data_IF_622216218948
#
_entry.id   IF_622216218948
#
_cell.length_a   1.000
_cell.length_b   1.000
_cell.length_c   1.000
_cell.angle_alpha   90.00
_cell.angle_beta   90.00
_cell.angle_gamma   90.00
#
_symmetry.space_group_name_H-M   'P 1'
#
loop_
_entity.id
_entity.type
_entity.pdbx_description
1 polymer ?
#
# COMPACT_ATOMS: atom_id res chain seq x y z
N UNK A 1 37.35 -12.43 -4.38
CA UNK A 1 35.81 -12.61 -4.46
C UNK A 1 36.04 -14.29 -4.55
N UNK A 2 35.50 -15.17 -3.33
CA UNK A 2 35.37 -16.50 -3.33
C UNK A 2 33.92 -16.24 -3.50
N UNK A 3 33.98 -18.03 -3.71
CA UNK A 3 32.39 -18.82 -3.93
C UNK A 3 31.11 -17.93 -3.36
N UNK A 4 31.49 -18.19 -1.85
CA UNK A 4 30.49 -17.20 -1.04
C UNK A 4 30.35 -16.15 -1.44
N UNK A 5 31.17 -14.94 -1.36
CA UNK A 5 31.02 -13.99 -2.02
C UNK A 5 29.99 -13.84 -3.47
N UNK A 6 30.20 -14.58 -4.14
CA UNK A 6 29.42 -14.87 -5.41
C UNK A 6 28.00 -15.39 -4.68
N UNK A 7 27.74 -16.36 -4.26
CA UNK A 7 26.76 -16.87 -3.80
C UNK A 7 25.66 -16.03 -3.09
N UNK A 8 26.49 -14.74 -1.99
CA UNK A 8 25.74 -13.67 -1.13
C UNK A 8 25.38 -12.45 -2.36
N UNK A 9 26.25 -12.48 -3.49
CA UNK A 9 25.52 -11.45 -4.33
C UNK A 9 24.95 -11.84 -4.95
N UNK A 10 24.54 -13.31 -5.35
CA UNK A 10 23.32 -13.60 -6.12
C UNK A 10 21.72 -13.91 -5.44
N UNK A 11 22.43 -14.15 -4.00
CA UNK A 11 20.97 -13.92 -2.67
C UNK A 11 20.46 -12.38 -2.90
N UNK A 12 21.23 -11.62 -2.49
CA UNK A 12 20.99 -10.04 -2.81
C UNK A 12 20.27 -9.64 -3.96
N UNK A 13 20.58 -10.06 -5.50
CA UNK A 13 20.02 -9.30 -6.52
C UNK A 13 18.47 -10.32 -6.42
N UNK A 14 18.16 -11.48 -5.77
CA UNK A 14 17.69 -12.20 -5.81
C UNK A 14 16.06 -11.69 -5.31
N UNK A 15 16.72 -11.12 -4.27
CA UNK A 15 16.05 -10.39 -3.13
C UNK A 15 15.12 -9.17 -3.75
N UNK A 16 15.90 -8.38 -4.30
CA UNK A 16 16.66 -6.97 -4.85
C UNK A 16 14.80 -7.14 -6.39
N UNK A 17 14.64 -8.12 -6.86
CA UNK A 17 14.23 -8.11 -7.88
C UNK A 17 12.62 -8.61 -7.39
N UNK A 18 13.07 -9.40 -6.11
CA UNK A 18 11.34 -9.97 -5.64
C UNK A 18 11.06 -8.93 -4.93
N UNK A 19 11.39 -7.80 -4.52
CA UNK A 19 11.17 -7.11 -3.49
C UNK A 19 10.46 -6.02 -4.86
N UNK A 20 11.23 -5.63 -5.75
CA UNK A 20 11.00 -4.69 -7.05
C UNK A 20 9.17 -5.26 -7.26
N UNK A 21 9.13 -6.51 -7.80
CA UNK A 21 8.03 -7.16 -8.00
C UNK A 21 7.05 -7.07 -6.95
N UNK A 22 6.93 -7.52 -5.81
CA UNK A 22 6.16 -6.98 -4.57
C UNK A 22 5.51 -5.98 -4.27
N UNK A 23 6.45 -4.92 -4.60
CA UNK A 23 6.30 -3.04 -4.54
C UNK A 23 5.47 -2.91 -5.60
N UNK A 24 5.66 -3.54 -7.15
CA UNK A 24 5.04 -3.14 -8.05
C UNK A 24 3.59 -3.67 -7.95
N UNK A 25 3.56 -4.99 -7.60
CA UNK A 25 1.79 -5.60 -7.57
C UNK A 25 0.60 -4.95 -6.20
N UNK A 26 2.04 -4.31 -4.78
CA UNK A 26 1.29 -3.87 -3.93
C UNK A 26 0.86 -2.44 -4.18
N UNK A 27 1.24 -1.59 -4.86
CA UNK A 27 1.05 -0.61 -5.75
C UNK A 27 -0.49 -0.70 -6.73
N UNK A 28 -0.08 -1.51 -7.29
CA UNK A 28 -1.60 -1.77 -7.97
C UNK A 28 -2.69 -2.13 -7.39
N UNK A 29 -2.51 -2.72 -5.76
CA UNK A 29 -3.61 -3.21 -5.14
C UNK A 29 -4.12 -2.08 -4.55
N UNK A 30 -3.30 -1.40 -4.61
CA UNK A 30 -3.70 -0.27 -3.36
C UNK A 30 -4.50 0.92 -4.22
N UNK A 31 -4.03 1.40 -5.27
CA UNK A 31 -4.62 1.72 -6.29
C UNK A 31 -6.66 1.51 -6.57
N UNK A 32 -6.34 -0.15 -6.64
CA UNK A 32 -7.32 -0.82 -6.73
C UNK A 32 -8.20 -0.48 -5.75
N UNK A 33 -7.72 -0.56 -4.56
CA UNK A 33 -8.37 -0.41 -2.71
C UNK A 33 -9.11 1.14 -2.77
N UNK A 34 -7.96 2.14 -3.18
CA UNK A 34 -8.41 3.15 -3.40
C UNK A 34 -9.73 3.66 -4.21
N UNK A 35 -9.43 3.45 -5.24
CA UNK A 35 -10.97 3.40 -7.00
C UNK A 35 -11.90 2.86 -5.68
N UNK A 36 -11.96 1.38 -5.33
CA UNK A 36 -12.78 0.70 -4.58
C UNK A 36 -13.64 1.26 -3.68
N UNK A 37 -12.89 2.72 -2.86
CA UNK A 37 -13.43 3.37 -1.60
C UNK A 37 -14.09 4.79 -2.64
N UNK A 38 -13.76 5.23 -4.06
CA UNK A 38 -14.44 5.86 -4.53
C UNK A 38 -15.65 5.32 -5.24
N UNK A 39 -15.79 4.04 -5.45
CA UNK A 39 -17.03 3.61 -5.65
C UNK A 39 -17.67 3.03 -4.54
N UNK A 40 -17.64 3.18 -3.51
CA UNK A 40 -18.40 3.45 -2.27
C UNK A 40 -18.23 1.83 -1.57
N UNK A 41 -16.91 1.12 -2.12
CA UNK A 41 -16.62 0.06 -1.30
C UNK A 41 -16.27 0.00 0.12
N UNK A 42 -17.04 -0.67 0.76
CA UNK A 42 -16.25 -0.76 2.63
C UNK A 42 -15.17 -1.29 2.66
N UNK A 43 -14.39 -0.62 3.59
CA UNK A 43 -12.97 -1.76 3.91
C UNK A 43 -12.77 -2.79 4.47
N UNK A 44 -14.33 -3.11 5.21
CA UNK A 44 -14.77 -4.38 5.76
C UNK A 44 -14.92 -5.06 4.19
N UNK A 45 -15.28 -4.88 3.55
CA UNK A 45 -15.48 -5.63 2.39
C UNK A 45 -14.19 -6.10 1.50
N UNK A 46 -13.66 -4.82 1.36
CA UNK A 46 -12.12 -5.14 0.37
C UNK A 46 -11.26 -5.83 1.63
N UNK A 47 -11.29 -5.83 2.92
CA UNK A 47 -10.38 -6.85 3.57
C UNK A 47 -10.88 -8.48 3.38
N UNK A 48 -12.11 -8.53 3.49
CA UNK A 48 -12.35 -9.86 2.90
C UNK A 48 -11.80 -10.85 1.49
N UNK A 49 -11.91 -9.53 0.21
CA UNK A 49 -11.07 -9.59 -0.64
C UNK A 49 -9.57 -10.29 -0.64
N UNK A 50 -9.01 -9.30 0.10
CA UNK A 50 -7.65 -9.34 -0.13
C UNK A 50 -6.60 -9.95 1.16
N UNK A 51 -7.42 -10.80 2.30
CA UNK A 51 -7.33 -11.16 3.38
C UNK A 51 -6.34 -10.37 3.94
N UNK A 52 -6.24 -9.08 4.04
CA UNK A 52 -6.03 -8.07 4.96
C UNK A 52 -6.91 -7.72 6.03
N UNK A 53 -6.22 -6.47 7.09
CA UNK A 53 -7.13 -6.24 7.98
C UNK A 53 -8.13 -5.04 7.74
N UNK A 54 -9.08 -5.12 8.32
CA UNK A 54 -9.90 -3.12 7.80
C UNK A 54 -9.38 -2.24 8.04
N UNK A 55 -8.76 -2.44 9.28
CA UNK A 55 -7.91 -1.38 9.69
C UNK A 55 -7.05 -1.12 8.50
N UNK A 56 -6.05 -2.01 8.06
CA UNK A 56 -4.91 -1.63 7.21
C UNK A 56 -5.87 -1.19 5.73
N UNK A 57 -6.27 -1.88 5.26
CA UNK A 57 -7.40 -1.55 4.21
C UNK A 57 -7.80 -0.08 4.15
N UNK A 58 -8.49 0.06 5.07
CA UNK A 58 -8.79 1.98 6.00
C UNK A 58 -7.59 2.80 5.81
N UNK A 59 -6.46 2.56 5.98
CA UNK A 59 -5.50 3.35 6.04
C UNK A 59 -5.09 3.76 4.59
N UNK A 60 -4.97 2.44 3.75
CA UNK A 60 -4.80 2.82 2.31
C UNK A 60 -5.76 3.66 1.57
N UNK A 61 -7.42 3.41 1.65
CA UNK A 61 -8.47 3.69 1.33
C UNK A 61 -9.08 4.45 2.44
N UNK A 62 -8.79 5.92 2.79
CA UNK A 62 -9.75 6.14 3.93
C UNK A 62 -10.92 7.07 3.63
N UNK A 63 -11.77 6.97 4.44
CA UNK A 63 -12.96 7.93 3.85
C UNK A 63 -12.59 9.44 3.21
N UNK A 64 -13.44 9.69 2.02
CA UNK A 64 -13.12 10.58 1.42
C UNK A 64 -13.48 11.80 2.00
N UNK A 65 -14.63 12.10 2.98
CA UNK A 65 -15.09 12.82 3.74
C UNK A 65 -13.92 13.35 5.00
N UNK A 66 -13.60 12.24 5.68
CA UNK A 66 -12.35 12.23 6.65
C UNK A 66 -11.28 12.95 5.97
N UNK A 67 -11.42 12.60 4.62
CA UNK A 67 -9.83 12.88 4.53
C UNK A 67 -10.11 14.38 4.01
N UNK A 68 -11.38 14.92 3.53
CA UNK A 68 -11.25 16.28 3.06
C UNK A 68 -11.23 17.32 4.10
N UNK A 69 -12.10 16.71 5.33
CA UNK A 69 -11.96 17.46 7.09
C UNK A 69 -10.52 17.82 7.00
N UNK A 70 -9.85 16.43 7.25
CA UNK A 70 -8.45 16.41 7.67
C UNK A 70 -7.75 17.47 7.00
N UNK A 71 -8.05 17.33 5.69
CA UNK A 71 -6.88 18.63 4.45
C UNK A 71 -7.17 19.92 5.12
N UNK A 72 -8.60 20.16 5.23
CA UNK A 72 -9.19 21.10 5.47
C UNK A 72 -8.34 22.01 6.68
N UNK A 73 -8.47 21.01 7.92
CA UNK A 73 -8.52 21.53 9.52
C UNK A 73 -6.63 21.85 9.44
N UNK A 74 -5.98 20.55 8.51
CA UNK A 74 -4.28 21.52 8.30
C UNK A 74 -3.99 22.68 7.65
N UNK A 75 -4.96 23.11 6.85
CA UNK A 75 -4.68 24.45 6.08
C UNK A 75 -5.04 25.30 6.78
N UNK A 76 -5.10 25.16 7.56
CA UNK A 76 -6.26 26.45 8.45
C UNK A 76 -5.18 26.48 9.72
N UNK A 77 -4.26 25.27 10.16
CA UNK A 77 -3.14 25.47 11.11
C UNK A 77 -2.17 25.72 10.70
N UNK A 78 -1.82 25.67 9.48
CA UNK A 78 -0.56 26.29 8.33
C UNK A 78 -0.56 28.02 8.46
N UNK A 79 -1.79 28.77 8.20
CA UNK A 79 -2.33 29.27 7.59
C UNK A 79 -2.19 31.02 8.93
#
# INVERSE_FOLDING_TARGET
MDTLDMEIQDAARKRARAEKAFNEADAELRQLLVQGRAEGKGPSHMAKLTGFTREWVAKIAPDPKLQRDYNAARRIAES
#
